data_IF_328622613821
#
_entry.id   IF_328622613821
#
_cell.length_a   1.000
_cell.length_b   1.000
_cell.length_c   1.000
_cell.angle_alpha   90.00
_cell.angle_beta   90.00
_cell.angle_gamma   90.00
#
_symmetry.space_group_name_H-M   'P 1'
#
loop_
_entity.id
_entity.type
_entity.pdbx_description
1 polymer ?
#
# COMPACT_ATOMS: atom_id res chain seq x y z
N UNK A 1 -16.63 38.21 -31.42
CA UNK A 1 -15.30 38.06 -30.26
C UNK A 1 -15.85 36.11 -30.32
N UNK A 2 -16.80 35.49 -31.25
CA UNK A 2 -16.35 34.03 -31.42
C UNK A 2 -15.57 33.38 -32.33
N UNK A 3 -15.37 34.12 -33.42
CA UNK A 3 -14.66 33.67 -34.26
C UNK A 3 -12.72 33.39 -34.41
N UNK A 4 -12.87 34.04 -33.37
CA UNK A 4 -11.00 33.90 -33.49
C UNK A 4 -10.92 33.19 -31.45
N UNK A 5 -11.52 33.58 -30.54
CA UNK A 5 -11.79 32.36 -29.71
C UNK A 5 -12.14 31.02 -30.40
N UNK A 6 -12.81 30.74 -31.38
CA UNK A 6 -13.09 29.12 -31.76
C UNK A 6 -11.67 29.08 -32.69
N UNK A 7 -11.32 29.30 -33.47
CA UNK A 7 -9.91 29.38 -34.41
C UNK A 7 -9.25 29.08 -33.29
N UNK A 8 -8.79 29.62 -31.96
CA UNK A 8 -7.93 29.34 -31.36
C UNK A 8 -7.77 27.91 -30.30
N UNK A 9 -9.40 27.65 -30.54
CA UNK A 9 -9.79 26.46 -29.63
C UNK A 9 -9.60 25.38 -30.57
N UNK A 10 -9.97 25.26 -31.98
CA UNK A 10 -9.56 24.14 -32.86
C UNK A 10 -8.06 23.94 -32.63
N UNK A 11 -6.70 24.71 -32.43
CA UNK A 11 -5.50 24.58 -32.52
C UNK A 11 -5.35 23.70 -31.33
N UNK A 12 -5.90 24.38 -30.41
CA UNK A 12 -5.45 23.85 -28.97
C UNK A 12 -6.34 22.31 -29.34
N UNK A 13 -7.23 21.98 -29.62
CA UNK A 13 -7.59 20.65 -29.78
C UNK A 13 -6.79 20.00 -30.91
N UNK A 14 -6.44 20.30 -31.84
CA UNK A 14 -5.33 19.43 -32.65
C UNK A 14 -3.94 19.14 -31.94
N UNK A 15 -3.58 20.11 -30.62
CA UNK A 15 -2.43 19.52 -30.23
C UNK A 15 -2.63 19.01 -28.72
N UNK A 16 -3.99 18.47 -28.26
CA UNK A 16 -4.36 17.62 -28.18
C UNK A 16 -4.83 16.03 -28.42
N UNK A 17 -4.91 15.97 -29.81
CA UNK A 17 -4.97 14.90 -30.51
C UNK A 17 -3.41 14.63 -30.91
N UNK A 18 -2.91 15.38 -30.98
CA UNK A 18 -1.35 15.16 -30.83
C UNK A 18 -0.50 14.47 -29.59
N UNK A 19 -1.05 15.38 -28.47
CA UNK A 19 -0.34 14.93 -27.19
C UNK A 19 -0.76 12.84 -26.86
N UNK A 20 -2.58 12.92 -27.59
CA UNK A 20 -3.33 11.84 -27.35
C UNK A 20 -2.48 10.19 -28.24
N UNK A 21 -1.72 11.08 -29.69
CA UNK A 21 -1.34 9.81 -30.44
C UNK A 21 0.25 9.60 -29.48
N UNK A 22 0.66 10.71 -29.48
CA UNK A 22 2.35 10.80 -28.50
C UNK A 22 2.36 10.09 -27.15
N UNK A 23 0.72 9.64 -26.34
CA UNK A 23 0.64 9.23 -25.81
C UNK A 23 0.55 7.50 -25.79
N UNK A 24 -0.21 7.54 -26.86
CA UNK A 24 -0.30 6.06 -27.59
C UNK A 24 1.18 5.64 -27.38
N UNK A 25 1.64 6.19 -28.38
CA UNK A 25 3.25 5.59 -28.85
C UNK A 25 4.00 5.25 -27.44
N UNK A 26 4.07 6.12 -26.56
CA UNK A 26 4.62 5.96 -25.64
C UNK A 26 4.43 4.48 -24.77
N UNK A 27 2.95 4.58 -24.88
CA UNK A 27 2.63 3.36 -23.80
C UNK A 27 2.77 1.73 -24.90
N UNK A 28 2.78 1.91 -26.22
CA UNK A 28 3.64 1.43 -27.06
C UNK A 28 4.78 0.71 -26.55
N UNK A 29 5.73 1.48 -26.52
CA UNK A 29 7.41 1.33 -26.21
C UNK A 29 7.24 1.09 -24.99
N UNK A 30 6.65 1.34 -24.08
CA UNK A 30 6.48 0.79 -22.41
C UNK A 30 6.03 -0.70 -22.82
N UNK A 31 5.38 -1.40 -23.50
CA UNK A 31 5.03 -2.43 -23.31
C UNK A 31 5.82 -3.70 -24.31
N UNK A 32 6.71 -2.76 -25.16
CA UNK A 32 8.07 -3.70 -25.65
C UNK A 32 9.08 -3.43 -24.23
N UNK A 33 9.19 -2.56 -23.69
CA UNK A 33 10.19 -2.22 -22.10
C UNK A 33 9.68 -3.61 -21.04
N UNK A 34 8.41 -3.61 -20.86
CA UNK A 34 7.55 -4.65 -19.92
C UNK A 34 8.27 -6.24 -20.67
N UNK A 35 8.21 -6.51 -22.06
CA UNK A 35 8.51 -7.87 -22.55
C UNK A 35 10.03 -7.90 -21.78
N UNK A 36 11.25 -7.18 -22.10
CA UNK A 36 12.40 -7.09 -22.46
C UNK A 36 12.64 -7.10 -20.75
N UNK A 37 11.96 -6.42 -20.06
CA UNK A 37 12.31 -6.39 -18.65
C UNK A 37 11.89 -8.09 -17.73
N UNK A 38 10.55 -8.46 -18.61
CA UNK A 38 10.17 -9.74 -18.21
C UNK A 38 11.17 -11.19 -18.51
N UNK A 39 11.82 -11.41 -19.92
CA UNK A 39 12.20 -12.01 -20.02
C UNK A 39 14.26 -11.76 -19.13
N UNK A 40 14.51 -10.72 -18.46
CA UNK A 40 15.67 -10.37 -18.23
C UNK A 40 15.64 -10.55 -16.71
N UNK A 41 14.08 -10.60 -15.96
CA UNK A 41 14.01 -10.76 -14.40
C UNK A 41 14.50 -9.01 -14.25
N UNK A 42 14.21 -8.09 -14.93
CA UNK A 42 14.39 -6.32 -14.50
C UNK A 42 13.25 -6.35 -13.48
N UNK A 43 13.63 -5.18 -12.52
CA UNK A 43 12.22 -4.88 -11.63
C UNK A 43 11.54 -3.92 -12.32
N UNK A 44 10.56 -4.25 -12.27
CA UNK A 44 9.13 -2.38 -12.85
C UNK A 44 9.46 -0.78 -12.48
N UNK A 45 10.02 -1.19 -11.69
CA UNK A 45 10.18 -0.13 -10.47
C UNK A 45 11.72 0.19 -10.59
N UNK A 46 12.47 1.54 -11.04
CA UNK A 46 13.96 1.23 -10.58
C UNK A 46 14.01 3.03 -10.30
N UNK A 47 14.11 3.37 -9.20
CA UNK A 47 13.91 4.75 -8.52
C UNK A 47 15.00 5.46 -8.97
N UNK A 48 16.28 5.03 -9.39
CA UNK A 48 16.97 6.27 -9.79
C UNK A 48 17.25 6.84 -11.29
N UNK A 49 16.42 5.82 -12.05
CA UNK A 49 16.13 5.85 -13.28
C UNK A 49 14.86 6.57 -13.48
N UNK A 50 13.67 6.79 -12.74
CA UNK A 50 12.49 7.48 -12.24
C UNK A 50 13.28 8.76 -12.13
N UNK A 51 14.11 9.55 -11.21
CA UNK A 51 14.33 10.64 -10.41
C UNK A 51 15.14 10.83 -11.60
N UNK A 52 16.34 10.63 -12.49
CA UNK A 52 17.05 11.11 -13.21
C UNK A 52 16.34 11.41 -14.51
N UNK A 53 15.15 10.83 -14.85
CA UNK A 53 14.12 11.36 -16.29
C UNK A 53 13.32 12.48 -15.80
N UNK A 54 13.13 12.48 -14.34
CA UNK A 54 12.18 13.94 -14.66
C UNK A 54 12.79 14.54 -14.20
N UNK A 55 13.97 14.85 -13.64
CA UNK A 55 15.34 15.47 -13.41
C UNK A 55 15.50 16.30 -14.88
N UNK A 56 16.14 15.51 -15.75
CA UNK A 56 16.06 15.66 -17.30
C UNK A 56 14.95 16.60 -17.84
N UNK A 57 13.57 16.26 -17.63
CA UNK A 57 12.20 16.52 -18.29
C UNK A 57 12.21 18.35 -17.61
N UNK A 58 12.63 18.20 -16.03
CA UNK A 58 12.18 19.41 -15.36
C UNK A 58 13.13 20.49 -16.21
N UNK A 59 14.34 20.29 -16.86
CA UNK A 59 15.59 21.07 -17.06
C UNK A 59 14.93 21.98 -18.62
N UNK A 60 14.78 20.85 -19.13
CA UNK A 60 14.25 20.80 -20.94
C UNK A 60 12.87 21.50 -20.82
N UNK A 61 11.73 21.38 -19.75
CA UNK A 61 10.48 22.14 -19.65
C UNK A 61 10.67 23.84 -19.42
N UNK A 62 11.91 23.94 -18.39
CA UNK A 62 11.80 25.12 -18.47
C UNK A 62 12.71 25.83 -19.78
N UNK A 63 13.74 25.36 -20.41
CA UNK A 63 14.11 25.80 -21.65
C UNK A 63 12.75 26.44 -22.65
N UNK A 64 12.13 25.05 -22.35
CA UNK A 64 11.04 25.51 -23.27
C UNK A 64 9.46 26.72 -22.66
N UNK A 65 9.93 27.04 -21.40
CA UNK A 65 8.73 28.02 -20.70
C UNK A 65 7.95 27.28 -20.41
N UNK A 66 7.91 25.79 -20.48
CA UNK A 66 7.19 24.86 -19.70
C UNK A 66 7.24 25.12 -18.10
N UNK A 67 5.93 25.15 -17.14
CA UNK A 67 6.24 24.89 -15.62
C UNK A 67 6.97 23.55 -15.63
N UNK A 68 7.89 23.48 -14.78
CA UNK A 68 8.51 22.03 -14.30
C UNK A 68 7.68 20.89 -13.81
N UNK A 69 6.58 21.56 -12.48
CA UNK A 69 5.84 20.71 -11.92
C UNK A 69 4.69 20.14 -13.01
N UNK A 70 4.43 20.93 -13.86
CA UNK A 70 3.30 20.26 -14.71
C UNK A 70 4.32 19.34 -15.79
N UNK A 71 5.42 19.60 -16.43
CA UNK A 71 5.58 17.89 -16.98
C UNK A 71 5.76 16.71 -15.80
N UNK A 72 6.25 16.96 -15.07
CA UNK A 72 6.52 16.26 -13.88
C UNK A 72 5.33 15.53 -13.29
N UNK A 73 4.18 16.16 -13.34
CA UNK A 73 2.73 15.77 -12.59
C UNK A 73 2.17 14.74 -13.76
N UNK A 74 2.33 15.34 -15.03
CA UNK A 74 1.90 14.28 -16.49
C UNK A 74 3.06 13.66 -16.39
N UNK A 75 4.25 13.51 -16.37
CA UNK A 75 4.82 11.80 -16.57
C UNK A 75 4.70 10.61 -15.53
N UNK A 76 4.59 11.29 -14.21
CA UNK A 76 4.42 11.02 -12.91
C UNK A 76 3.00 9.90 -13.06
N UNK A 77 1.74 10.67 -13.75
CA UNK A 77 0.77 10.23 -13.95
C UNK A 77 0.59 8.90 -15.08
N UNK A 78 1.56 9.04 -16.16
CA UNK A 78 1.72 8.16 -17.59
C UNK A 78 2.41 7.04 -16.71
N UNK A 79 3.58 7.51 -15.99
CA UNK A 79 4.05 6.20 -15.61
C UNK A 79 3.68 5.48 -14.33
N UNK A 80 2.71 5.46 -13.68
CA UNK A 80 1.80 5.04 -13.12
C UNK A 80 0.97 4.11 -13.93
N UNK A 81 0.64 4.72 -15.00
CA UNK A 81 -0.26 3.33 -15.99
C UNK A 81 0.49 2.35 -16.66
N UNK A 82 2.16 2.98 -17.21
CA UNK A 82 3.12 2.30 -17.59
C UNK A 82 3.49 1.11 -16.46
N UNK A 83 3.28 1.32 -15.56
CA UNK A 83 3.81 -0.12 -14.35
C UNK A 83 2.72 -1.17 -14.68
N UNK A 84 1.38 -0.05 -14.68
CA UNK A 84 0.25 -1.65 -14.72
C UNK A 84 0.45 -1.93 -16.06
N UNK A 85 0.92 -1.70 -17.48
CA UNK A 85 0.72 -2.31 -18.59
C UNK A 85 2.40 -2.81 -18.44
N UNK A 86 3.15 -2.67 -17.83
CA UNK A 86 4.39 -3.65 -17.94
C UNK A 86 3.69 -5.38 -16.97
N UNK A 87 3.05 -4.81 -15.81
CA UNK A 87 2.30 -6.16 -15.59
C UNK A 87 2.00 -6.93 -16.10
N UNK A 88 0.92 -6.74 -16.81
CA UNK A 88 0.51 -7.34 -17.74
C UNK A 88 0.98 -8.61 -19.17
N UNK A 89 2.67 -8.12 -19.03
CA UNK A 89 3.56 -9.13 -19.70
C UNK A 89 4.26 -10.04 -19.00
N UNK A 90 3.87 -10.06 -17.31
CA UNK A 90 4.13 -11.19 -16.46
C UNK A 90 5.66 -10.63 -16.09
N UNK A 91 6.51 -11.57 -15.85
CA UNK A 91 7.28 -11.67 -14.73
C UNK A 91 8.80 -12.69 -14.92
N UNK A 92 9.73 -12.83 -15.48
CA UNK A 92 10.45 -13.86 -14.86
C UNK A 92 10.62 -14.41 -13.66
N UNK A 93 10.91 -15.98 -13.93
CA UNK A 93 10.50 -16.68 -12.69
C UNK A 93 11.78 -16.55 -12.31
N UNK A 94 11.92 -16.30 -11.28
CA UNK A 94 13.50 -16.47 -10.20
C UNK A 94 13.54 -17.53 -9.28
N UNK A 95 12.72 -18.53 -9.60
CA UNK A 95 13.26 -20.08 -8.93
C UNK A 95 12.22 -20.94 -9.62
N UNK A 96 12.47 -21.02 -10.86
CA UNK A 96 12.29 -22.33 -12.12
C UNK A 96 11.73 -23.92 -11.70
N UNK A 97 12.61 -24.53 -10.50
CA UNK A 97 12.34 -25.41 -10.50
C UNK A 97 11.56 -25.47 -8.57
N UNK A 98 10.72 -24.46 -8.51
CA UNK A 98 9.91 -24.49 -6.86
C UNK A 98 9.10 -25.53 -7.39
N UNK A 99 8.80 -26.43 -6.59
CA UNK A 99 7.81 -27.17 -6.04
C UNK A 99 6.17 -26.17 -6.44
N UNK A 100 4.95 -27.13 -6.38
CA UNK A 100 3.67 -26.05 -5.99
C UNK A 100 4.10 -24.91 -5.00
N UNK A 101 3.01 -23.59 -5.46
CA UNK A 101 2.65 -23.10 -3.99
C UNK A 101 1.50 -22.61 -3.81
N UNK A 102 1.25 -22.94 -2.50
CA UNK A 102 -0.14 -22.75 -1.75
C UNK A 102 -0.71 -21.49 -1.07
N UNK A 103 -1.74 -21.10 -1.35
CA UNK A 103 -1.94 -20.29 -0.88
C UNK A 103 -3.12 -20.55 -0.24
N UNK A 104 -3.35 -20.31 1.39
CA UNK A 104 -4.32 -20.84 2.39
C UNK A 104 -5.15 -19.29 2.42
N UNK A 105 -6.51 -19.57 2.04
CA UNK A 105 -7.24 -17.85 2.02
C UNK A 105 -7.25 -17.40 0.68
N UNK A 106 -6.56 -18.19 -0.34
CA UNK A 106 -6.14 -17.87 -1.86
C UNK A 106 -7.41 -17.16 -2.43
N UNK A 107 -8.70 -17.33 -2.07
CA UNK A 107 -9.74 -16.89 -2.57
C UNK A 107 -10.44 -15.11 -2.16
N UNK A 108 -9.64 -14.82 -1.09
CA UNK A 108 -9.90 -13.63 -0.21
C UNK A 108 -8.52 -12.93 -1.58
N UNK A 109 -9.29 -11.43 -1.13
CA UNK A 109 -9.00 -10.16 -1.67
C UNK A 109 -7.08 -9.90 -2.03
N UNK A 110 -6.57 -10.27 -0.99
CA UNK A 110 -5.18 -10.13 -0.77
C UNK A 110 -4.92 -11.71 -1.20
N UNK A 111 -5.17 -12.50 -1.11
CA UNK A 111 -4.66 -14.21 -1.83
C UNK A 111 -4.82 -14.09 -3.12
N UNK A 112 -5.32 -13.51 -3.87
CA UNK A 112 -6.27 -13.21 -5.35
C UNK A 112 -4.64 -12.26 -5.55
N UNK A 113 -4.43 -11.34 -5.27
CA UNK A 113 -3.71 -10.57 -5.95
C UNK A 113 -1.81 -11.64 -5.76
N UNK A 114 -1.51 -12.48 -4.77
CA UNK A 114 -0.58 -12.85 -5.00
C UNK A 114 -0.83 -14.07 -5.48
N UNK A 115 -2.08 -14.61 -5.92
CA UNK A 115 -1.65 -15.65 -7.09
C UNK A 115 -1.91 -15.43 -8.12
N UNK A 116 -2.09 -14.03 -8.37
CA UNK A 116 -2.06 -13.51 -9.80
C UNK A 116 -0.61 -13.39 -10.14
N UNK A 117 0.08 -12.74 -9.49
CA UNK A 117 1.39 -12.13 -9.03
C UNK A 117 2.25 -13.20 -9.25
N UNK A 118 2.26 -14.43 -8.44
CA UNK A 118 3.17 -15.44 -8.65
C UNK A 118 2.57 -16.37 -10.37
N UNK A 119 1.46 -16.26 -10.75
CA UNK A 119 1.24 -16.96 -12.26
C UNK A 119 1.52 -16.17 -12.85
N UNK A 120 1.65 -15.25 -12.86
CA UNK A 120 2.44 -14.32 -14.14
C UNK A 120 4.01 -14.22 -13.86
N UNK A 121 4.20 -14.85 -13.04
CA UNK A 121 5.69 -15.18 -12.94
C UNK A 121 6.42 -16.31 -12.93
N UNK A 122 5.15 -17.01 -13.55
CA UNK A 122 4.96 -18.47 -13.98
C UNK A 122 5.49 -19.87 -12.90
N UNK A 123 4.92 -19.54 -12.00
CA UNK A 123 4.89 -20.60 -10.78
C UNK A 123 3.51 -21.01 -10.74
N UNK A 124 3.57 -22.37 -10.80
CA UNK A 124 1.98 -23.19 -10.32
C UNK A 124 1.77 -23.04 -8.78
N UNK A 125 0.27 -22.42 -9.14
CA UNK A 125 -0.20 -21.89 -7.83
C UNK A 125 -1.44 -22.84 -7.15
N UNK A 126 -1.42 -23.42 -6.13
CA UNK A 126 -2.86 -24.10 -5.49
C UNK A 126 -3.04 -23.19 -4.61
N UNK A 127 -4.75 -23.05 -4.60
CA UNK A 127 -5.45 -22.53 -3.61
C UNK A 127 -6.24 -23.49 -2.62
N UNK A 128 -6.14 -23.12 -1.26
CA UNK A 128 -6.49 -23.91 0.27
C UNK A 128 -7.37 -23.16 0.80
N UNK A 129 -8.75 -23.26 0.36
CA UNK A 129 -9.62 -22.33 1.45
C UNK A 129 -10.51 -23.89 2.78
N UNK A 130 -11.49 -23.08 3.47
CA UNK A 130 -12.01 -23.70 4.36
C UNK A 130 -12.56 -25.36 3.61
N UNK A 131 -13.31 -25.18 2.61
CA UNK A 131 -13.95 -26.13 2.04
C UNK A 131 -12.62 -27.41 1.51
N UNK A 132 -11.43 -26.85 1.11
CA UNK A 132 -10.45 -27.80 1.14
C UNK A 132 -9.83 -28.90 2.33
N UNK A 133 -10.18 -28.13 3.70
CA UNK A 133 -9.05 -28.45 4.80
C UNK A 133 -9.14 -29.83 4.95
N UNK A 134 -10.45 -30.68 4.21
CA UNK A 134 -10.25 -32.24 4.50
C UNK A 134 -9.48 -33.02 3.42
N UNK A 135 -8.55 -32.33 2.17
CA UNK A 135 -7.92 -32.28 1.13
C UNK A 135 -6.20 -31.77 1.67
N UNK A 136 -6.17 -31.41 2.77
CA UNK A 136 -5.17 -30.04 2.99
C UNK A 136 -3.83 -30.89 3.52
N UNK A 137 -4.16 -32.37 3.31
CA UNK A 137 -2.30 -33.10 3.91
C UNK A 137 -2.62 -33.11 2.17
N UNK A 138 -3.31 -33.73 1.44
CA UNK A 138 -2.56 -34.25 0.43
C UNK A 138 -2.28 -32.39 -0.73
N UNK A 139 -3.07 -31.29 -0.92
CA UNK A 139 -2.51 -30.19 -1.13
C UNK A 139 -1.48 -30.17 -0.90
N UNK A 140 -0.70 -30.30 0.67
CA UNK A 140 0.66 -29.78 0.93
C UNK A 140 1.71 -30.06 0.81
N UNK A 141 1.53 -31.80 0.65
CA UNK A 141 2.11 -32.60 0.52
C UNK A 141 3.85 -32.74 -0.19
N UNK A 142 3.46 -31.83 -1.45
CA UNK A 142 4.30 -31.60 -2.08
C UNK A 142 4.78 -29.59 -2.46
N UNK A 143 4.25 -28.49 -1.76
CA UNK A 143 4.23 -28.06 -1.55
C UNK A 143 5.70 -26.90 -1.08
N UNK A 144 6.39 -26.29 -2.00
CA UNK A 144 7.40 -25.82 -2.07
C UNK A 144 7.74 -24.84 -1.35
N UNK A 145 6.35 -23.67 -1.33
CA UNK A 145 6.13 -22.64 -0.65
C UNK A 145 4.47 -22.91 -0.12
N UNK A 146 4.46 -22.25 1.17
CA UNK A 146 2.49 -22.23 1.68
C UNK A 146 2.64 -20.37 2.43
N UNK A 147 1.64 -19.60 1.49
CA UNK A 147 1.25 -18.96 2.04
C UNK A 147 -0.24 -18.74 2.75
N UNK A 148 0.19 -18.05 3.63
CA UNK A 148 -1.08 -17.79 4.90
C UNK A 148 -1.44 -16.81 4.43
N UNK A 149 -2.68 -16.55 3.97
CA UNK A 149 -3.47 -15.09 3.41
C UNK A 149 -4.59 -15.11 3.80
N UNK A 150 -5.29 -15.43 5.40
CA UNK A 150 -6.49 -15.43 6.32
C UNK A 150 -6.79 -14.58 6.91
N UNK A 151 -7.86 -13.95 7.87
CA UNK A 151 -7.84 -12.88 8.58
C UNK A 151 -7.54 -12.80 9.71
N UNK A 152 -7.10 -12.30 10.09
CA UNK A 152 -5.50 -11.68 11.67
C UNK A 152 -6.25 -13.01 12.80
N UNK A 153 -7.78 -13.16 13.02
CA UNK A 153 -8.08 -13.65 14.07
C UNK A 153 -7.89 -15.21 13.77
N UNK A 154 -7.57 -15.29 12.62
CA UNK A 154 -7.89 -17.07 12.86
C UNK A 154 -6.26 -17.59 12.39
N UNK A 155 -5.62 -16.27 11.83
CA UNK A 155 -4.02 -16.83 11.38
C UNK A 155 -3.41 -17.80 11.65
N UNK A 156 -3.13 -17.42 13.76
CA UNK A 156 -2.34 -19.03 14.47
C UNK A 156 -3.32 -20.09 14.41
N UNK A 157 -4.22 -19.67 14.28
CA UNK A 157 -5.19 -21.20 14.34
C UNK A 157 -5.25 -22.25 12.89
N UNK A 158 -5.26 -21.22 11.68
CA UNK A 158 -4.99 -22.03 10.48
C UNK A 158 -3.47 -22.82 10.28
N UNK A 159 -2.30 -21.98 10.86
CA UNK A 159 -0.78 -21.76 11.38
C UNK A 159 -0.85 -23.42 12.43
N UNK A 160 -1.47 -23.24 13.28
CA UNK A 160 -1.38 -24.80 14.40
C UNK A 160 -2.03 -25.71 13.56
N UNK A 161 -3.06 -25.62 13.05
CA UNK A 161 -3.23 -26.83 12.03
C UNK A 161 -2.69 -27.59 10.67
N UNK A 162 -1.52 -27.17 10.24
CA UNK A 162 -0.68 -27.34 9.07
C UNK A 162 -0.13 -28.77 9.65
N UNK A 163 -0.73 -29.51 8.64
CA UNK A 163 0.31 -31.06 8.18
C UNK A 163 1.73 -30.49 8.66
N UNK A 164 2.21 -31.88 8.85
CA UNK A 164 3.94 -31.36 8.50
C UNK A 164 4.00 -31.39 6.93
N UNK A 165 4.89 -30.14 6.78
CA UNK A 165 4.96 -29.56 5.64
C UNK A 165 6.65 -30.02 5.22
N UNK A 166 7.02 -29.94 3.56
CA UNK A 166 8.09 -30.55 3.77
C UNK A 166 9.40 -29.59 3.99
N UNK A 167 10.66 -30.24 4.52
CA UNK A 167 11.34 -29.74 5.28
C UNK A 167 12.17 -28.42 4.80
N UNK A 168 12.18 -28.53 3.17
CA UNK A 168 12.73 -27.45 2.70
C UNK A 168 11.55 -26.23 2.11
N UNK A 169 10.28 -26.62 2.60
CA UNK A 169 9.16 -25.70 1.97
C UNK A 169 9.10 -23.90 2.40
N UNK A 170 9.08 -23.28 2.05
CA UNK A 170 9.33 -21.96 2.79
C UNK A 170 7.26 -21.56 3.57
N UNK A 171 7.13 -21.73 4.53
CA UNK A 171 6.19 -21.11 5.75
C UNK A 171 6.14 -19.13 5.10
N UNK A 172 5.06 -18.44 4.87
CA UNK A 172 4.98 -17.09 4.39
C UNK A 172 3.79 -16.80 4.99
N UNK A 173 3.52 -15.93 5.72
CA UNK A 173 2.38 -15.04 6.41
C UNK A 173 2.21 -13.95 5.53
N UNK A 174 1.00 -13.00 5.75
CA UNK A 174 0.14 -11.84 4.94
C UNK A 174 -0.11 -11.45 5.58
N UNK A 175 -0.39 -11.12 7.04
CA UNK A 175 -1.22 -11.12 8.05
C UNK A 175 -0.35 -9.28 8.67
N UNK A 176 -1.40 -8.60 9.06
CA UNK A 176 -0.74 -6.87 9.53
C UNK A 176 -0.05 -7.40 10.90
N UNK A 177 -0.06 -7.82 11.58
CA UNK A 177 0.47 -8.25 12.74
C UNK A 177 1.87 -9.43 12.49
N UNK A 178 2.68 -9.52 13.16
CA UNK A 178 4.17 -9.81 12.57
C UNK A 178 4.53 -11.33 14.33
N UNK A 179 4.24 -10.61 15.15
CA UNK A 179 5.13 -11.24 16.07
C UNK A 179 4.22 -12.39 16.01
N UNK A 180 2.84 -12.52 16.60
CA UNK A 180 2.36 -13.49 17.21
C UNK A 180 2.25 -14.60 15.88
N UNK A 181 1.86 -14.51 14.55
CA UNK A 181 2.11 -15.08 13.31
C UNK A 181 3.19 -15.82 13.27
N UNK A 182 4.91 -14.74 12.93
CA UNK A 182 5.96 -15.34 12.99
C UNK A 182 6.23 -16.54 13.99
N UNK A 183 5.94 -16.27 15.36
CA UNK A 183 6.03 -17.49 16.22
C UNK A 183 5.04 -18.74 16.13
N UNK A 184 4.04 -19.06 15.80
CA UNK A 184 3.28 -19.57 15.33
C UNK A 184 3.82 -20.61 14.43
N UNK A 185 4.37 -19.84 13.02
CA UNK A 185 5.03 -20.55 12.11
C UNK A 185 6.35 -21.19 12.32
N UNK A 186 7.28 -19.96 13.05
CA UNK A 186 8.64 -20.64 13.42
C UNK A 186 8.26 -22.23 14.64
N UNK A 187 6.79 -22.32 15.40
CA UNK A 187 6.88 -23.51 16.06
C UNK A 187 6.11 -24.76 15.51
N UNK A 188 5.34 -24.77 14.25
CA UNK A 188 4.46 -25.26 13.49
C UNK A 188 5.16 -26.19 11.97
N UNK A 189 6.18 -25.34 12.07
CA UNK A 189 7.34 -25.64 10.88
C UNK A 189 9.17 -25.43 11.27
N UNK A 190 9.80 -26.18 10.96
CA UNK A 190 10.87 -26.40 10.98
C UNK A 190 11.97 -25.90 9.80
N UNK A 191 11.66 -25.61 8.78
CA UNK A 191 12.31 -25.45 7.41
C UNK A 191 11.83 -23.96 7.63
N UNK A 192 12.34 -23.49 6.16
CA UNK A 192 12.36 -22.02 6.05
C UNK A 192 11.42 -21.19 6.27
N UNK A 193 11.18 -20.21 7.07
CA UNK A 193 9.63 -19.11 7.96
C UNK A 193 10.23 -17.47 7.47
N UNK A 194 9.51 -16.66 6.91
CA UNK A 194 9.47 -15.18 6.47
C UNK A 194 8.10 -14.68 7.21
N UNK A 195 7.63 -13.49 7.64
CA UNK A 195 6.43 -12.64 7.90
C UNK A 195 7.23 -11.97 6.80
N UNK A 196 5.87 -11.62 6.09
CA UNK A 196 5.59 -10.35 4.82
C UNK A 196 4.19 -9.65 5.59
N UNK A 197 4.53 -8.45 5.33
CA UNK A 197 3.16 -7.00 5.58
C UNK A 197 2.87 -6.58 4.35
N UNK A 198 2.36 -6.65 3.14
CA UNK A 198 2.14 -5.92 2.26
C UNK A 198 1.41 -4.64 2.80
N UNK A 199 2.25 -3.33 2.74
CA UNK A 199 1.71 -1.99 3.22
C UNK A 199 0.80 -1.25 2.08
N UNK A 200 -0.04 -1.97 1.77
CA UNK A 200 -0.89 -1.64 0.71
C UNK A 200 -2.23 -2.36 0.52
N UNK A 201 -3.29 -1.95 0.63
CA UNK A 201 -4.98 -2.90 0.21
C UNK A 201 -4.80 -3.39 -1.07
N UNK A 202 -5.20 -4.90 -1.18
CA UNK A 202 -5.65 -5.42 -2.82
C UNK A 202 -6.27 -4.89 -4.13
N UNK A 203 -6.83 -3.52 -4.16
CA UNK A 203 -7.21 -2.42 -4.87
C UNK A 203 -6.01 -1.48 -5.44
N UNK A 204 -4.62 -2.28 -5.62
CA UNK A 204 -3.84 -2.07 -6.17
C UNK A 204 -3.46 -2.25 -7.78
N UNK A 205 -3.79 -1.16 -8.58
CA UNK A 205 -3.23 -1.75 -10.18
C UNK A 205 -1.41 -2.55 -10.23
N UNK A 206 -0.65 -1.90 -9.92
CA UNK A 206 0.72 -2.35 -9.85
C UNK A 206 0.91 -2.32 -8.29
N UNK A 207 2.15 -3.27 -7.92
CA UNK A 207 2.85 -3.03 -6.79
C UNK A 207 4.10 -2.60 -6.94
N UNK A 208 4.48 -1.66 -7.59
CA UNK A 208 5.62 -1.10 -8.19
C UNK A 208 5.41 0.46 -6.90
N UNK A 209 6.67 0.42 -6.48
CA UNK A 209 6.50 1.44 -5.67
C UNK A 209 5.81 1.05 -4.04
N UNK A 210 4.75 0.21 -4.12
CA UNK A 210 4.55 -0.23 -2.43
C UNK A 210 5.58 -0.76 -1.98
N UNK A 211 5.44 -0.46 -0.54
CA UNK A 211 6.46 -0.84 0.22
C UNK A 211 5.61 -2.44 0.88
N UNK A 212 6.61 -3.12 0.41
CA UNK A 212 6.04 -4.88 1.60
C UNK A 212 7.23 -4.66 2.77
N UNK A 213 6.81 -4.59 4.02
CA UNK A 213 7.79 -5.29 4.73
C UNK A 213 7.84 -6.78 5.36
N UNK A 214 9.27 -6.88 5.60
CA UNK A 214 9.36 -8.25 5.90
C UNK A 214 10.33 -9.08 7.15
N UNK A 215 9.95 -9.82 8.18
CA UNK A 215 10.56 -10.12 9.29
C UNK A 215 11.41 -11.42 9.14
N UNK A 216 12.55 -11.24 9.32
CA UNK A 216 12.83 -12.92 9.26
C UNK A 216 12.34 -13.96 10.46
N UNK A 217 12.45 -15.12 9.87
CA UNK A 217 11.95 -16.61 10.79
C UNK A 217 13.29 -16.84 10.86
N UNK A 218 13.57 -18.25 9.85
CA UNK A 218 14.65 -19.13 9.80
C UNK A 218 14.95 -19.53 8.44
N UNK A 219 16.06 -20.06 8.15
CA UNK A 219 16.95 -20.22 7.08
C UNK A 219 16.75 -18.86 6.07
N UNK A 220 17.23 -17.63 6.55
CA UNK A 220 16.83 -16.50 4.86
C UNK A 220 17.27 -16.37 3.74
N UNK A 221 18.17 -17.58 3.48
CA UNK A 221 18.89 -17.63 1.88
C UNK A 221 17.90 -18.38 1.52
N UNK A 222 17.23 -19.37 2.16
CA UNK A 222 15.92 -20.37 1.32
C UNK A 222 14.96 -19.70 0.36
N UNK A 223 14.56 -17.95 1.36
CA UNK A 223 13.36 -17.19 0.27
C UNK A 223 14.18 -16.09 0.13
N UNK A 224 15.30 -16.31 0.21
CA UNK A 224 16.20 -14.66 -0.99
C UNK A 224 15.58 -14.63 -2.01
N UNK A 225 15.11 -15.68 -3.21
CA UNK A 225 14.49 -15.76 -4.54
C UNK A 225 12.95 -14.75 -4.37
N UNK A 226 12.44 -14.91 -3.38
CA UNK A 226 10.98 -14.62 -3.40
C UNK A 226 10.95 -13.03 -2.49
N UNK A 227 12.47 -12.57 -2.13
CA UNK A 227 12.17 -11.02 -1.92
C UNK A 227 12.73 -10.49 -3.27
N UNK A 228 13.97 -11.31 -3.68
CA UNK A 228 14.26 -10.78 -5.31
C UNK A 228 12.70 -10.50 -6.59
N UNK A 229 11.81 -11.75 -5.97
CA UNK A 229 10.89 -11.74 -7.35
C UNK A 229 9.60 -10.50 -6.72
N UNK A 230 9.85 -9.88 -5.18
CA UNK A 230 8.71 -8.85 -4.85
C UNK A 230 9.50 -7.66 -5.37
N UNK A 231 10.84 -7.69 -5.51
CA UNK A 231 11.44 -6.47 -6.32
C UNK A 231 11.24 -6.22 -7.50
N UNK A 232 11.09 -7.42 -8.65
CA UNK A 232 10.84 -7.72 -9.61
C UNK A 232 9.57 -7.08 -9.74
N UNK A 233 8.59 -7.28 -9.37
CA UNK A 233 7.17 -6.56 -9.14
C UNK A 233 6.85 -5.36 -8.97
N UNK A 234 8.24 -4.73 -8.73
CA UNK A 234 8.35 -3.37 -8.07
C UNK A 234 8.33 -2.82 -6.84
N UNK A 235 7.92 -4.00 -5.98
CA UNK A 235 8.14 -3.87 -4.69
C UNK A 235 9.43 -2.84 -3.68
N UNK A 236 9.06 -2.01 -2.78
CA UNK A 236 10.29 -1.98 -1.86
C UNK A 236 9.98 -2.56 -0.66
N UNK A 237 11.14 -2.78 -0.15
CA UNK A 237 11.43 -3.93 0.56
C UNK A 237 11.88 -3.34 2.09
N UNK A 238 10.82 -3.68 3.09
CA UNK A 238 10.94 -3.12 4.25
C UNK A 238 11.96 -4.47 5.66
N UNK A 239 12.54 -4.31 5.65
CA UNK A 239 13.40 -5.48 6.93
C UNK A 239 13.40 -4.82 8.34
N UNK A 240 12.29 -5.74 9.06
CA UNK A 240 12.36 -5.01 10.55
C UNK A 240 11.92 -5.91 11.61
N UNK A 241 12.90 -6.20 12.96
CA UNK A 241 11.83 -7.53 13.33
C UNK A 241 10.36 -7.45 13.68
N UNK A 242 9.84 -8.63 14.05
CA UNK A 242 8.67 -8.72 14.25
C UNK A 242 7.86 -7.50 15.11
N UNK A 243 8.47 -7.52 16.41
CA UNK A 243 8.15 -6.59 17.50
C UNK A 243 8.11 -5.16 17.28
N UNK A 244 9.67 -4.79 16.67
CA UNK A 244 9.43 -3.42 16.33
C UNK A 244 8.39 -2.97 15.26
N UNK A 245 8.04 -3.99 13.92
CA UNK A 245 6.80 -3.91 12.96
C UNK A 245 5.71 -3.50 14.39
N UNK A 246 5.38 -4.52 15.05
CA UNK A 246 4.32 -4.09 16.10
C UNK A 246 3.92 -2.99 16.39
N UNK A 247 5.19 -2.82 16.94
CA UNK A 247 4.87 -1.60 17.87
C UNK A 247 5.09 -0.53 16.82
N UNK A 248 5.13 -0.36 15.61
CA UNK A 248 5.17 0.71 14.31
C UNK A 248 3.94 0.70 13.86
N UNK A 249 2.94 -0.43 14.40
CA UNK A 249 1.73 -0.29 13.01
C UNK A 249 0.74 -0.01 14.37
N UNK A 250 0.61 -0.42 15.70
CA UNK A 250 0.21 0.78 16.70
C UNK A 250 -0.28 1.80 16.44
N UNK A 251 0.71 2.68 15.86
CA UNK A 251 0.37 4.35 15.15
C UNK A 251 0.23 4.37 13.82
N UNK A 252 0.50 3.41 12.86
CA UNK A 252 0.65 3.56 11.84
C UNK A 252 -0.59 2.98 11.43
N UNK A 253 -1.10 1.87 11.69
CA UNK A 253 -2.69 1.25 11.78
C UNK A 253 -3.80 1.08 13.11
N UNK A 254 -3.38 0.56 14.22
CA UNK A 254 -4.71 0.37 15.10
C UNK A 254 -4.68 2.05 15.78
N UNK A 255 -3.99 2.97 15.95
CA UNK A 255 -4.63 4.16 16.62
C UNK A 255 -4.95 5.43 15.20
N UNK A 256 -4.50 4.97 14.14
CA UNK A 256 -5.17 5.77 12.83
C UNK A 256 -6.10 5.13 12.99
N UNK A 257 -6.81 3.97 12.46
CA UNK A 257 -8.08 3.66 12.28
C UNK A 257 -8.97 4.09 13.64
N UNK A 258 -8.82 3.52 14.59
CA UNK A 258 -9.67 4.13 16.00
C UNK A 258 -10.06 5.28 15.72
N UNK A 259 -8.65 6.32 15.34
CA UNK A 259 -9.05 8.03 15.81
C UNK A 259 -9.84 8.33 14.39
N UNK A 260 -10.03 7.48 13.02
CA UNK A 260 -10.86 7.44 12.22
C UNK A 260 -12.55 6.84 12.44
N UNK A 261 -12.11 5.85 13.03
CA UNK A 261 -13.43 5.32 13.60
C UNK A 261 -14.38 6.09 14.47
N UNK A 262 -13.27 6.56 15.48
CA UNK A 262 -13.92 7.63 16.60
C UNK A 262 -14.57 8.64 16.04
N UNK A 263 -14.13 9.36 14.73
CA UNK A 263 -14.52 10.52 13.92
C UNK A 263 -15.55 10.07 13.50
N UNK A 264 -16.02 9.12 12.55
CA UNK A 264 -16.65 9.24 11.87
C UNK A 264 -18.07 9.08 12.70
N UNK A 265 -17.71 7.97 13.79
CA UNK A 265 -18.90 7.81 14.69
C UNK A 265 -19.48 8.77 15.09
N UNK A 266 -18.64 9.93 15.62
CA UNK A 266 -18.72 11.08 16.25
C UNK A 266 -19.64 11.69 15.05
N UNK A 267 -19.29 12.55 14.06
CA UNK A 267 -20.31 12.81 12.63
C UNK A 267 -21.81 12.20 12.94
N UNK A 268 -21.74 10.84 12.85
CA UNK A 268 -22.98 10.19 12.64
C UNK A 268 -23.58 10.30 13.71
N UNK A 269 -23.86 10.34 14.93
CA UNK A 269 -24.23 10.41 16.11
C UNK A 269 -24.74 11.81 16.20
N UNK A 270 -23.75 12.98 15.95
CA UNK A 270 -24.50 14.72 15.82
C UNK A 270 -25.28 14.93 14.69
N UNK A 271 -25.37 14.03 13.49
CA UNK A 271 -26.20 13.81 12.79
C UNK A 271 -26.07 14.75 11.52
N UNK A 272 -24.61 15.47 11.27
CA UNK A 272 -24.80 16.12 10.17
C UNK A 272 -24.65 15.65 8.62
N UNK A 273 -25.45 16.71 7.80
CA UNK A 273 -25.61 16.39 6.66
C UNK A 273 -25.04 16.51 5.36
N UNK A 274 -23.93 15.15 5.43
CA UNK A 274 -22.92 14.79 4.50
C UNK A 274 -23.04 16.06 2.93
N UNK A 275 -23.97 16.47 2.41
CA UNK A 275 -23.84 17.36 1.09
C UNK A 275 -23.26 18.37 1.63
N UNK A 276 -23.87 18.90 2.99
CA UNK A 276 -23.60 20.32 2.96
C UNK A 276 -22.34 20.25 3.51
N UNK A 277 -21.52 19.65 4.37
CA UNK A 277 -20.36 19.52 4.76
C UNK A 277 -19.30 19.42 3.18
N UNK A 278 -19.80 18.91 2.60
CA UNK A 278 -18.91 18.61 1.36
C UNK A 278 -18.94 19.78 0.52
N UNK A 279 -20.48 20.14 0.07
CA UNK A 279 -20.64 21.57 -0.51
C UNK A 279 -19.12 23.45 -0.25
N UNK A 280 -19.17 23.02 1.12
CA UNK A 280 -18.61 23.54 2.21
C UNK A 280 -17.36 23.38 2.10
N UNK A 281 -16.73 22.11 2.10
CA UNK A 281 -15.36 21.74 2.48
C UNK A 281 -14.57 22.53 1.60
N UNK A 282 -13.17 22.37 2.34
CA UNK A 282 -11.82 22.59 1.86
C UNK A 282 -11.41 21.98 1.39
N UNK A 283 -10.33 21.84 0.07
CA UNK A 283 -9.76 20.58 -0.19
C UNK A 283 -9.45 19.77 0.80
N UNK A 284 -8.67 20.41 2.33
CA UNK A 284 -8.21 19.32 2.77
C UNK A 284 -8.84 18.49 3.60
N UNK A 285 -9.99 19.39 4.24
CA UNK A 285 -11.65 18.73 4.91
C UNK A 285 -12.11 17.65 3.56
N UNK A 286 -12.39 17.98 2.11
CA UNK A 286 -12.60 16.82 1.52
C UNK A 286 -12.15 15.66 1.41
N UNK A 287 -10.72 15.83 1.77
CA UNK A 287 -9.85 14.68 1.52
C UNK A 287 -9.99 13.55 2.82
N UNK A 288 -10.12 14.74 3.93
CA UNK A 288 -10.33 13.90 4.91
C UNK A 288 -11.16 13.11 5.45
N UNK A 289 -12.65 13.39 4.95
CA UNK A 289 -13.82 13.20 4.81
C UNK A 289 -13.99 11.81 4.09
N UNK A 290 -12.73 12.15 3.24
CA UNK A 290 -13.24 10.92 2.16
C UNK A 290 -12.27 9.47 2.82
N UNK A 291 -11.00 9.94 3.30
CA UNK A 291 -10.33 9.05 4.01
C UNK A 291 -11.51 8.00 5.11
N UNK A 292 -11.97 8.73 5.79
CA UNK A 292 -13.24 8.42 6.63
C UNK A 292 -14.09 7.65 6.53
N UNK A 293 -14.54 8.17 4.69
CA UNK A 293 -15.70 7.05 4.35
C UNK A 293 -14.99 5.96 3.40
N UNK A 294 -14.13 5.99 3.78
CA UNK A 294 -12.72 5.03 3.40
C UNK A 294 -13.09 3.84 3.89
N UNK A 295 -12.91 4.25 5.39
CA UNK A 295 -12.48 3.17 6.50
C UNK A 295 -14.18 2.50 6.48
N UNK A 296 -15.26 3.05 6.17
CA UNK A 296 -16.42 2.42 6.24
C UNK A 296 -17.27 1.86 5.40
N UNK A 297 -16.47 1.99 4.15
CA UNK A 297 -16.81 1.19 2.92
C UNK A 297 -16.06 -0.28 2.78
N UNK A 298 -15.73 -0.58 4.12
CA UNK A 298 -14.43 -1.50 4.02
C UNK A 298 -15.00 -2.91 4.82
N UNK A 299 -14.47 -3.45 4.97
CA UNK A 299 -14.90 -5.02 5.68
C UNK A 299 -14.50 -4.51 7.43
N UNK A 300 -15.74 -4.30 8.27
CA UNK A 300 -15.04 -3.65 9.68
C UNK A 300 -14.77 -5.15 10.52
N UNK A 301 -14.76 -6.12 10.23
CA UNK A 301 -13.51 -7.43 10.95
C UNK A 301 -12.41 -6.92 11.03
N UNK A 302 -11.77 -6.68 9.45
CA UNK A 302 -10.52 -6.51 9.59
C UNK A 302 -9.83 -5.17 10.52
N UNK A 303 -10.94 -4.34 10.42
CA UNK A 303 -10.44 -3.14 11.37
C UNK A 303 -10.38 -3.63 12.91
N UNK A 304 -11.56 -4.17 13.32
CA UNK A 304 -11.46 -4.45 14.71
C UNK A 304 -10.36 -5.80 14.93
N UNK A 305 -9.85 -6.50 13.86
CA UNK A 305 -8.70 -7.67 14.05
C UNK A 305 -7.30 -6.81 14.10
N UNK A 306 -6.89 -5.69 13.55
CA UNK A 306 -6.19 -4.59 13.47
C UNK A 306 -6.22 -3.95 14.92
N UNK A 307 -7.35 -3.72 15.04
CA UNK A 307 -7.26 -2.08 16.42
C UNK A 307 -6.89 -3.34 17.88
N UNK A 308 -7.82 -4.16 17.74
CA UNK A 308 -7.62 -5.18 18.71
C UNK A 308 -6.89 -6.35 18.81
N UNK A 309 -5.91 -6.29 18.02
CA UNK A 309 -4.36 -7.00 17.83
C UNK A 309 -3.57 -7.47 19.43
N UNK A 310 -2.98 -6.57 19.94
CA UNK A 310 -2.60 -6.29 20.73
C UNK A 310 -3.25 -5.22 22.22
N UNK A 311 -2.78 -5.87 23.29
CA UNK A 311 -3.12 -5.30 24.62
C UNK A 311 -2.68 -3.57 24.81
N UNK A 312 -1.36 -3.74 23.98
CA UNK A 312 -0.31 -2.46 23.65
C UNK A 312 -1.20 -1.33 23.02
N UNK A 313 -1.71 -1.61 22.06
CA UNK A 313 -2.92 -1.42 20.84
C UNK A 313 -3.91 -0.35 22.11
N UNK A 314 -4.27 -0.99 22.08
CA UNK A 314 -5.64 -0.73 23.46
C UNK A 314 -4.83 0.64 24.41
N UNK A 315 -3.45 -0.04 24.96
CA UNK A 315 -3.05 1.35 25.94
C UNK A 315 -2.22 2.33 24.89
N UNK A 316 -1.87 2.29 24.11
CA UNK A 316 -2.17 3.65 23.24
C UNK A 316 -3.01 4.31 23.01
N UNK A 317 -4.22 3.72 22.18
CA UNK A 317 -5.69 4.37 22.01
C UNK A 317 -6.25 5.00 23.64
N UNK A 318 -5.55 4.65 24.46
CA UNK A 318 -6.13 4.73 25.94
C UNK A 318 -5.38 6.06 26.26
N UNK A 319 -3.73 6.64 26.24
CA UNK A 319 -2.84 7.58 25.91
C UNK A 319 -3.65 8.38 25.29
N UNK A 320 -3.74 8.35 23.91
CA UNK A 320 -3.80 9.27 23.07
C UNK A 320 -5.42 10.01 23.79
N UNK A 321 -6.62 9.19 24.23
CA UNK A 321 -7.89 9.72 24.71
C UNK A 321 -7.07 10.67 25.69
N UNK A 322 -6.49 10.14 26.88
CA UNK A 322 -6.14 10.78 27.92
C UNK A 322 -5.82 12.29 27.24
N UNK A 323 -4.57 12.38 26.30
CA UNK A 323 -3.85 13.37 25.98
C UNK A 323 -5.18 14.54 24.95
N UNK A 324 -5.91 13.87 24.92
CA UNK A 324 -7.37 14.59 23.88
C UNK A 324 -7.99 15.39 25.00
N UNK A 325 -8.02 14.53 25.92
CA UNK A 325 -9.10 15.43 27.43
C UNK A 325 -7.99 16.55 28.02
N UNK A 326 -6.64 16.20 28.35
CA UNK A 326 -5.83 17.19 28.34
C UNK A 326 -5.97 18.74 27.30
N UNK A 327 -5.81 18.50 26.00
CA UNK A 327 -5.98 19.25 24.93
C UNK A 327 -7.50 20.44 25.27
N UNK A 328 -8.44 19.04 25.50
CA UNK A 328 -9.87 20.14 25.98
C UNK A 328 -9.96 21.14 27.05
N UNK A 329 -9.07 20.58 28.02
CA UNK A 329 -9.18 21.64 29.07
C UNK A 329 -8.67 22.84 28.49
N UNK A 330 -7.56 22.79 27.96
CA UNK A 330 -7.06 24.07 26.92
C UNK A 330 -8.20 25.02 26.78
N UNK A 331 -8.95 24.66 26.31
CA UNK A 331 -10.09 24.98 25.50
C UNK A 331 -11.22 26.01 26.26
N UNK A 332 -11.36 25.07 27.49
CA UNK A 332 -12.30 25.09 28.55
C UNK A 332 -12.00 26.27 29.49
N UNK A 333 -10.41 26.31 29.74
CA UNK A 333 -9.78 27.39 30.53
C UNK A 333 -9.83 28.69 29.34
N UNK A 334 -9.98 28.70 27.89
CA UNK A 334 -9.33 29.65 27.40
C UNK A 334 -8.46 30.16 27.01
N UNK A 335 -7.41 29.28 27.64
CA UNK A 335 -6.13 29.73 27.67
C UNK A 335 -5.22 29.65 26.40
N UNK A 336 -5.24 30.57 25.45
CA UNK A 336 -4.61 30.70 23.91
C UNK A 336 -2.89 30.31 23.83
N UNK A 337 -2.51 30.94 25.26
CA UNK A 337 -0.95 30.93 25.04
C UNK A 337 -0.41 29.41 25.48
N UNK A 338 -0.97 29.23 26.77
CA UNK A 338 -0.64 27.84 26.41
C UNK A 338 -1.39 26.83 25.89
N UNK A 339 -1.91 27.09 25.28
CA UNK A 339 -2.67 26.25 23.25
C UNK A 339 -1.16 26.65 22.25
N UNK A 340 -0.95 27.75 22.44
CA UNK A 340 0.36 28.53 21.60
C UNK A 340 1.66 27.36 21.61
N UNK A 341 1.62 27.30 23.07
CA UNK A 341 3.38 26.89 23.42
C UNK A 341 2.96 25.98 23.26
N UNK A 342 1.88 24.79 23.84
CA UNK A 342 1.53 23.14 23.16
C UNK A 342 1.90 23.12 21.40
N UNK A 343 1.31 23.87 20.65
CA UNK A 343 1.52 23.46 19.53
C UNK A 343 2.65 23.93 18.86
N UNK A 344 3.89 24.97 19.31
CA UNK A 344 5.16 25.41 19.20
C UNK A 344 6.25 23.92 19.55
N UNK A 345 5.94 23.45 20.58
CA UNK A 345 6.55 22.35 21.06
C UNK A 345 6.55 20.75 20.15
N UNK A 346 5.26 21.07 19.62
CA UNK A 346 4.72 19.94 18.11
C UNK A 346 5.70 20.12 16.91
N UNK A 347 5.84 21.71 16.67
CA UNK A 347 6.13 21.97 15.45
C UNK A 347 7.27 21.90 15.56
N UNK A 348 8.19 22.16 16.62
CA UNK A 348 9.48 21.73 16.91
C UNK A 348 9.97 20.04 16.92
N UNK A 349 8.86 19.21 17.20
CA UNK A 349 9.29 17.71 17.27
C UNK A 349 9.04 17.27 15.75
N UNK A 350 8.30 17.85 15.03
CA UNK A 350 8.26 18.05 13.84
C UNK A 350 9.57 18.29 12.99
N UNK A 351 10.50 19.44 13.23
CA UNK A 351 11.22 20.35 12.74
C UNK A 351 11.26 20.47 11.15
N UNK A 352 12.32 19.91 10.34
CA UNK A 352 12.01 20.02 9.11
C UNK A 352 11.08 19.55 8.25
N UNK A 353 10.71 18.38 8.83
CA UNK A 353 9.08 17.61 8.27
C UNK A 353 8.22 18.52 8.11
N UNK A 354 7.81 18.79 9.13
CA UNK A 354 6.70 20.00 9.17
C UNK A 354 6.32 20.45 7.87
N UNK A 355 7.86 21.57 7.48
CA UNK A 355 7.93 22.16 5.83
C UNK A 355 7.83 20.80 4.59
N UNK A 356 8.55 20.08 4.69
CA UNK A 356 8.05 18.88 3.74
C UNK A 356 6.81 18.73 3.71
N UNK A 357 5.98 18.26 4.59
CA UNK A 357 4.70 17.63 4.37
C UNK A 357 3.76 18.78 3.97
N UNK A 358 3.96 20.49 4.57
CA UNK A 358 3.39 21.15 3.65
C UNK A 358 3.47 21.45 1.89
N UNK A 359 4.48 20.67 1.86
CA UNK A 359 4.85 20.82 0.21
C UNK A 359 4.05 19.72 -0.41
N UNK A 360 4.51 18.33 0.26
CA UNK A 360 3.74 17.27 -0.53
C UNK A 360 2.50 17.43 -0.52
N UNK A 361 1.85 17.44 0.55
CA UNK A 361 0.26 18.22 0.35
C UNK A 361 -0.21 18.79 -0.19
N UNK A 362 0.22 20.00 -0.79
CA UNK A 362 0.11 20.58 -1.53
C UNK A 362 -0.27 20.40 -2.71
N UNK A 363 0.40 19.41 -2.92
CA UNK A 363 0.39 18.43 -4.74
C UNK A 363 -1.38 17.74 -4.61
N UNK A 364 -0.95 16.59 -3.21
CA UNK A 364 -2.52 15.89 -3.06
C UNK A 364 -3.92 17.24 -2.79
N UNK A 365 -3.62 18.01 -2.03
CA UNK A 365 -4.52 19.10 -2.28
C UNK A 365 -5.17 19.41 -3.31
N UNK A 366 -4.10 19.87 -4.55
CA UNK A 366 -4.15 20.15 -5.78
C UNK A 366 -5.40 19.13 -7.05
N UNK A 367 -5.22 18.13 -6.64
CA UNK A 367 -5.42 16.68 -7.11
C UNK A 367 -6.76 16.61 -6.85
N UNK A 368 -6.79 16.55 -5.37
CA UNK A 368 -8.18 16.52 -4.82
C UNK A 368 -9.29 17.50 -5.20
N UNK A 369 -8.69 18.51 -5.36
CA UNK A 369 -9.55 20.00 -6.64
C UNK A 369 -9.93 19.70 -7.45
N UNK A 370 -8.79 19.04 -8.46
CA UNK A 370 -9.40 18.98 -9.56
C UNK A 370 -10.54 18.02 -9.98
N UNK A 371 -10.75 16.97 -9.30
CA UNK A 371 -11.79 15.88 -9.62
C UNK A 371 -12.83 16.19 -8.96
N UNK A 372 -12.92 17.60 -8.32
CA UNK A 372 -14.24 18.36 -7.54
C UNK A 372 -15.22 18.58 -8.89
N UNK A 373 -16.07 18.03 -8.91
CA UNK A 373 -17.64 18.80 -9.93
C UNK A 373 -18.14 19.26 -9.55
#
# INVERSE_FOLDING_TARGET
MVAELTALRDQIDEVDKALLDLLAKRLHLVAEVGEVKSRHGLPVYVPEREAAMLASRRREAENLGVPPDLIEDVLRRVMRESYVSENDKGFKTLCPQLRPIVIIGGNGQMGRLFNRLLTLSGYQVRVLDQEDWPQAEQLLADAGMVIVSVPIHVTEQVISRLPTLPADCILVDLASVKNRPLHAMLAAHRGPVVGLHPMFGPDVGSVAKQVVVYCDGRQPEAYQWLLEQLQVWGARLHRISAAEHDQNMAFIQALRHFATFAYGLHLAEENVQLEQLLALSSPIYRLELAMVGRLFAQDPQLYADIIMSSEENVALIKRYYQRFGEAIKLLEHGDKQAFIESFRKVEHWFGDYAQRFLVESRTLLRQANDSRQ
#
